data_IF_439322924610
#
_entry.id   IF_439322924610
#
_cell.length_a   1.000
_cell.length_b   1.000
_cell.length_c   1.000
_cell.angle_alpha   90.00
_cell.angle_beta   90.00
_cell.angle_gamma   90.00
#
_symmetry.space_group_name_H-M   'P 1'
#
loop_
_entity.id
_entity.type
_entity.pdbx_description
1 polymer ?
#
# COMPACT_ATOMS: atom_id res chain seq x y z
N UNK A 1 17.29 -44.01 -12.88
CA UNK A 1 17.06 -43.52 -11.09
C UNK A 1 17.48 -41.77 -12.39
N UNK A 2 16.44 -40.88 -12.59
CA UNK A 2 16.66 -39.84 -12.83
C UNK A 2 16.83 -38.50 -11.65
N UNK A 3 18.17 -37.97 -11.94
CA UNK A 3 18.94 -37.10 -11.19
C UNK A 3 18.07 -36.01 -10.76
N UNK A 4 17.67 -35.59 -9.39
CA UNK A 4 16.94 -34.84 -8.74
C UNK A 4 17.68 -33.58 -8.97
N UNK A 5 16.61 -33.15 -10.51
CA UNK A 5 17.24 -31.26 -10.58
C UNK A 5 17.17 -30.44 -9.57
N UNK A 6 18.54 -30.13 -9.03
CA UNK A 6 18.96 -29.01 -8.18
C UNK A 6 17.88 -27.66 -8.30
N UNK A 7 16.84 -27.22 -7.00
CA UNK A 7 15.90 -26.48 -7.27
C UNK A 7 16.58 -25.44 -6.61
N UNK A 8 16.83 -24.21 -7.29
CA UNK A 8 17.43 -22.95 -6.78
C UNK A 8 16.62 -23.08 -5.28
N UNK A 9 16.95 -22.79 -3.98
CA UNK A 9 16.74 -22.81 -2.71
C UNK A 9 15.16 -21.47 -2.19
N UNK A 10 15.90 -20.55 -3.34
CA UNK A 10 14.63 -19.04 -3.65
C UNK A 10 13.25 -19.68 -4.06
N UNK A 11 13.51 -20.25 -5.27
CA UNK A 11 12.31 -20.75 -5.85
C UNK A 11 11.68 -21.56 -5.15
N UNK A 12 12.01 -22.22 -4.54
CA UNK A 12 11.36 -23.69 -3.35
C UNK A 12 10.89 -22.91 -2.40
N UNK A 13 11.68 -21.62 -1.79
CA UNK A 13 10.74 -20.87 -1.05
C UNK A 13 9.84 -20.48 -1.28
N UNK A 14 10.08 -19.71 -2.63
CA UNK A 14 8.58 -18.80 -3.05
C UNK A 14 7.67 -19.90 -3.61
N UNK A 15 8.00 -20.95 -4.11
CA UNK A 15 6.51 -21.65 -4.35
C UNK A 15 6.38 -22.22 -3.26
N UNK A 16 6.64 -22.03 -2.03
CA UNK A 16 5.82 -22.97 -0.73
C UNK A 16 4.69 -22.18 -0.24
N UNK A 17 3.87 -22.06 0.22
CA UNK A 17 2.81 -21.83 0.80
C UNK A 17 3.27 -20.95 2.18
N UNK A 18 4.40 -21.22 2.75
CA UNK A 18 4.79 -20.54 3.91
C UNK A 18 5.84 -19.54 3.30
N UNK A 19 6.31 -19.45 2.42
CA UNK A 19 7.28 -18.26 1.77
C UNK A 19 6.02 -17.31 1.09
N UNK A 20 5.62 -17.62 0.49
CA UNK A 20 4.33 -16.16 0.42
C UNK A 20 3.86 -15.85 1.42
N UNK A 21 3.72 -16.22 2.41
CA UNK A 21 3.23 -15.94 3.34
C UNK A 21 3.90 -14.64 4.49
N UNK A 22 5.37 -15.38 4.40
CA UNK A 22 6.27 -14.70 4.88
C UNK A 22 6.54 -13.53 4.40
N UNK A 23 6.56 -13.27 3.06
CA UNK A 23 7.36 -12.33 2.03
C UNK A 23 5.66 -11.53 2.08
N UNK A 24 4.57 -11.92 2.69
CA UNK A 24 3.09 -11.27 2.77
C UNK A 24 3.48 -10.69 3.48
N UNK A 25 3.64 -11.00 4.98
CA UNK A 25 4.24 -10.61 6.19
C UNK A 25 5.33 -9.23 6.33
N UNK A 26 6.24 -9.27 5.97
CA UNK A 26 7.21 -8.71 5.46
C UNK A 26 6.90 -7.65 5.30
N UNK A 27 6.65 -7.62 3.89
CA UNK A 27 6.04 -6.32 3.17
C UNK A 27 4.92 -5.59 3.89
N UNK A 28 4.33 -6.34 4.54
CA UNK A 28 3.10 -5.82 5.30
C UNK A 28 3.59 -4.51 6.31
N UNK A 29 4.66 -5.60 7.28
CA UNK A 29 5.36 -4.14 8.27
C UNK A 29 6.02 -3.06 7.43
N UNK A 30 6.75 -3.46 6.12
CA UNK A 30 7.26 -2.31 5.76
C UNK A 30 6.27 -1.00 5.52
N UNK A 31 5.26 -1.44 4.76
CA UNK A 31 3.77 -0.53 4.08
C UNK A 31 3.38 0.09 5.69
N UNK A 32 3.07 -0.51 6.66
CA UNK A 32 2.25 -0.26 7.96
C UNK A 32 3.74 0.98 8.43
N UNK A 33 4.79 0.79 8.40
CA UNK A 33 5.76 1.71 8.80
C UNK A 33 5.96 2.86 8.35
N UNK A 34 5.85 2.94 6.56
CA UNK A 34 5.58 3.66 5.83
C UNK A 34 4.46 4.57 6.06
N UNK A 35 3.01 3.90 6.05
CA UNK A 35 2.15 4.65 6.52
C UNK A 35 1.89 5.30 7.70
N UNK A 36 2.41 5.22 8.67
CA UNK A 36 2.59 5.43 10.21
C UNK A 36 3.69 6.75 10.24
N UNK A 37 5.12 6.77 9.56
CA UNK A 37 5.48 7.70 9.28
C UNK A 37 4.98 8.66 8.00
N UNK A 38 4.37 8.51 6.99
CA UNK A 38 3.75 9.47 6.28
C UNK A 38 2.56 9.97 6.85
N UNK A 39 1.76 9.56 7.62
CA UNK A 39 1.07 10.08 8.50
C UNK A 39 1.68 10.86 9.21
N UNK A 40 2.52 10.78 9.84
CA UNK A 40 3.25 11.76 11.34
C UNK A 40 3.58 12.85 10.25
N UNK A 41 3.99 12.53 9.34
CA UNK A 41 4.77 13.82 8.33
C UNK A 41 3.74 14.38 7.81
N UNK A 42 2.04 14.07 7.87
CA UNK A 42 0.87 15.02 7.18
C UNK A 42 0.41 15.88 8.31
N UNK A 43 0.56 15.31 9.26
CA UNK A 43 0.11 15.48 11.03
C UNK A 43 0.79 17.31 10.87
N UNK A 44 1.66 17.39 10.67
CA UNK A 44 2.68 18.67 10.40
C UNK A 44 1.79 20.00 9.47
N UNK A 45 0.42 19.79 8.73
CA UNK A 45 -0.41 20.60 8.62
C UNK A 45 -1.29 21.69 9.23
N UNK A 46 -1.44 20.72 10.88
CA UNK A 46 -2.08 21.40 11.80
C UNK A 46 -0.82 22.05 12.66
N UNK A 47 0.30 22.34 12.01
CA UNK A 47 1.52 23.18 12.63
C UNK A 47 2.02 24.54 11.95
N UNK A 48 1.03 24.30 10.53
CA UNK A 48 0.89 25.72 9.81
C UNK A 48 1.73 25.73 8.42
N UNK A 49 2.02 26.39 7.30
CA UNK A 49 2.25 26.03 6.06
C UNK A 49 3.82 25.61 5.82
N UNK A 50 4.27 26.63 6.90
CA UNK A 50 5.98 26.36 7.16
C UNK A 50 6.67 25.53 7.39
N UNK A 51 6.28 24.69 8.68
CA UNK A 51 6.47 23.19 8.98
C UNK A 51 6.18 22.08 7.75
N UNK A 52 5.04 22.28 7.81
CA UNK A 52 5.00 20.97 6.33
C UNK A 52 5.82 21.32 4.82
N UNK A 53 6.28 22.14 4.65
CA UNK A 53 6.67 22.91 3.43
C UNK A 53 8.26 22.24 4.07
N UNK A 54 9.07 22.91 4.77
CA UNK A 54 10.51 22.94 5.15
C UNK A 54 10.18 21.26 5.31
N UNK A 55 9.87 20.41 6.01
CA UNK A 55 9.20 18.98 6.18
C UNK A 55 9.91 18.60 5.04
N UNK A 56 8.86 18.59 3.47
CA UNK A 56 8.93 18.29 2.46
C UNK A 56 10.25 18.85 1.99
N UNK A 57 10.47 20.11 1.51
CA UNK A 57 11.66 20.34 1.25
C UNK A 57 13.24 19.46 1.75
N UNK A 58 12.98 19.57 3.45
CA UNK A 58 14.15 18.42 3.71
C UNK A 58 14.13 17.03 2.85
N UNK A 59 13.13 16.34 3.10
CA UNK A 59 12.78 14.73 2.29
C UNK A 59 13.31 15.20 1.07
N UNK A 60 12.82 16.24 -0.30
CA UNK A 60 13.55 16.16 -1.18
C UNK A 60 14.94 16.38 -1.38
N UNK A 61 15.46 17.46 -0.23
CA UNK A 61 16.86 17.48 -0.09
C UNK A 61 17.90 15.93 0.04
N UNK A 62 17.26 15.32 0.96
CA UNK A 62 18.13 13.63 1.27
C UNK A 62 18.22 13.01 -0.13
N UNK A 63 17.43 13.36 -1.40
CA UNK A 63 17.71 12.66 -2.79
C UNK A 63 17.85 11.24 -2.53
N UNK A 64 19.00 10.48 -2.48
CA UNK A 64 19.42 9.00 -2.41
C UNK A 64 18.79 8.01 -1.46
N UNK A 65 18.29 8.77 0.13
CA UNK A 65 17.74 8.12 0.62
C UNK A 65 15.57 7.99 0.57
N UNK A 66 15.39 8.84 0.11
CA UNK A 66 14.12 9.24 -0.55
C UNK A 66 13.92 7.91 -1.54
N UNK A 67 15.04 7.97 -2.58
CA UNK A 67 14.42 7.14 -4.07
C UNK A 67 14.72 5.88 -3.48
N UNK A 68 15.72 5.38 -2.13
CA UNK A 68 15.52 4.18 -1.64
C UNK A 68 14.11 4.06 -1.08
N UNK A 69 13.71 4.59 -0.16
CA UNK A 69 12.56 4.17 0.39
C UNK A 69 11.66 4.36 -0.63
N UNK A 70 11.13 4.80 -2.21
CA UNK A 70 10.19 4.81 -2.48
C UNK A 70 10.36 3.25 -3.68
N UNK A 71 11.63 3.09 -3.94
CA UNK A 71 12.14 1.60 -4.80
C UNK A 71 11.81 0.64 -3.55
N UNK A 72 11.80 1.02 -2.09
CA UNK A 72 11.79 -0.23 -1.29
C UNK A 72 10.14 -0.54 -1.17
N UNK A 73 9.64 0.44 -1.15
CA UNK A 73 8.16 0.53 -0.93
C UNK A 73 7.61 -0.16 -2.55
N UNK A 74 7.81 0.79 -3.68
CA UNK A 74 7.36 -0.42 -4.72
C UNK A 74 7.78 -1.51 -5.16
N UNK A 75 8.75 -2.49 -4.33
CA UNK A 75 8.54 -3.34 -4.29
C UNK A 75 7.95 -4.39 -3.26
N UNK A 76 7.73 -3.83 -2.09
CA UNK A 76 7.47 -4.46 -1.64
C UNK A 76 5.75 -4.32 -1.53
N UNK A 77 4.84 -3.10 -2.14
CA UNK A 77 3.52 -3.05 -3.10
C UNK A 77 3.52 -4.46 -3.98
N UNK A 78 4.70 -4.31 -4.86
CA UNK A 78 4.61 -5.52 -6.05
C UNK A 78 4.22 -6.79 -5.22
N UNK A 79 5.46 -7.12 -4.49
CA UNK A 79 5.82 -8.57 -3.65
C UNK A 79 4.40 -8.92 -3.03
N UNK A 80 3.67 -8.21 -2.03
CA UNK A 80 2.80 -8.18 -1.41
C UNK A 80 1.45 -8.41 -2.06
N UNK A 81 1.48 -7.80 -3.19
CA UNK A 81 0.02 -8.14 -3.89
C UNK A 81 0.52 -9.36 -4.74
N UNK A 82 1.25 -9.33 -5.50
CA UNK A 82 1.85 -10.83 -5.99
C UNK A 82 1.81 -12.06 -4.71
N UNK A 83 2.05 -12.20 -3.75
CA UNK A 83 1.82 -13.32 -3.01
C UNK A 83 0.40 -13.21 -2.60
N UNK A 84 -0.34 -11.68 -2.38
CA UNK A 84 -2.10 -12.28 -1.89
C UNK A 84 -2.61 -12.63 -2.69
N UNK A 85 -2.17 -12.17 -4.21
CA UNK A 85 -2.94 -13.05 -5.37
C UNK A 85 -2.78 -14.27 -5.62
N UNK A 86 -1.47 -14.77 -5.26
CA UNK A 86 -1.25 -16.22 -5.92
C UNK A 86 -1.39 -16.99 -4.42
N UNK A 87 -1.64 -16.54 -3.16
CA UNK A 87 -1.93 -17.66 -2.25
C UNK A 87 -4.05 -17.32 -2.21
N UNK A 88 -4.31 -16.29 -2.66
CA UNK A 88 -6.22 -16.20 -2.59
C UNK A 88 -6.01 -17.50 -3.87
N UNK A 89 -5.36 -17.69 -5.14
CA UNK A 89 -5.26 -18.50 -6.10
C UNK A 89 -5.87 -19.61 -5.56
N UNK A 90 -4.22 -19.85 -4.70
CA UNK A 90 -4.07 -21.94 -4.11
C UNK A 90 -5.36 -21.63 -3.09
N UNK A 91 -5.61 -20.80 -2.38
CA UNK A 91 -7.20 -20.90 -1.33
C UNK A 91 -7.71 -21.68 -2.39
N UNK A 92 -8.24 -20.78 -3.38
CA UNK A 92 -9.95 -21.11 -4.59
C UNK A 92 -9.28 -22.57 -4.75
N UNK A 93 -8.07 -23.22 -5.37
CA UNK A 93 -7.91 -23.81 -6.03
C UNK A 93 -8.01 -25.41 -5.04
N UNK A 94 -7.33 -24.92 -3.95
CA UNK A 94 -7.94 -26.07 -2.99
C UNK A 94 -9.38 -26.48 -2.29
N UNK A 95 -10.29 -25.47 -2.89
CA UNK A 95 -11.33 -25.23 -2.49
C UNK A 95 -12.46 -25.72 -3.74
N UNK A 96 -12.43 -26.56 -4.59
CA UNK A 96 -13.46 -26.98 -5.65
C UNK A 96 -14.96 -26.93 -5.36
N UNK A 97 -15.42 -27.66 -4.32
CA UNK A 97 -16.82 -27.85 -3.34
C UNK A 97 -16.49 -26.40 -2.65
N UNK A 98 -17.58 -25.77 -2.17
CA UNK A 98 -18.19 -24.67 -1.75
C UNK A 98 -18.38 -25.21 -0.06
N UNK A 99 -18.35 -24.38 0.98
CA UNK A 99 -18.91 -24.87 2.12
C UNK A 99 -20.43 -25.00 2.29
N UNK A 100 -21.25 -25.82 2.61
CA UNK A 100 -22.49 -26.35 2.65
C UNK A 100 -23.03 -25.42 4.03
N UNK A 101 -22.22 -25.03 4.87
CA UNK A 101 -22.04 -24.04 6.23
C UNK A 101 -21.12 -23.06 6.14
N UNK A 102 -21.56 -21.85 6.32
CA UNK A 102 -20.31 -20.77 6.11
C UNK A 102 -20.62 -20.18 7.59
N UNK A 103 -20.42 -21.36 8.60
CA UNK A 103 -20.04 -20.46 9.88
C UNK A 103 -18.95 -20.52 10.26
N UNK A 104 -18.76 -18.82 10.29
CA UNK A 104 -16.92 -18.79 11.09
C UNK A 104 -16.93 -18.76 12.11
N UNK A 105 -15.36 -19.90 11.97
CA UNK A 105 -15.26 -20.41 13.08
C UNK A 105 -13.51 -19.62 14.17
N UNK A 106 -13.70 -18.69 12.84
CA UNK A 106 -11.81 -18.15 13.16
C UNK A 106 -11.98 -16.99 12.59
N UNK A 107 -12.69 -16.50 11.32
CA UNK A 107 -12.53 -15.49 10.32
C UNK A 107 -13.16 -14.41 10.67
N UNK A 108 -12.49 -13.29 11.36
CA UNK A 108 -13.36 -11.60 11.66
C UNK A 108 -14.22 -11.34 10.23
N UNK A 109 -14.89 -10.62 10.58
CA UNK A 109 -15.66 -10.03 9.37
C UNK A 109 -14.56 -9.01 8.41
N UNK A 110 -13.35 -8.18 9.43
CA UNK A 110 -11.86 -7.86 8.50
C UNK A 110 -11.23 -8.72 7.96
N UNK A 111 -11.00 -9.74 8.12
CA UNK A 111 -10.31 -11.32 7.47
C UNK A 111 -11.21 -11.42 6.40
N UNK A 112 -12.38 -11.29 6.16
CA UNK A 112 -13.96 -11.38 4.88
C UNK A 112 -13.79 -10.53 4.01
N UNK A 113 -13.02 -9.31 4.22
CA UNK A 113 -13.29 -8.23 3.35
C UNK A 113 -11.71 -7.19 3.08
N UNK A 114 -10.65 -7.90 3.78
CA UNK A 114 -9.15 -7.41 3.64
C UNK A 114 -9.55 -7.36 1.87
N UNK A 115 -9.68 -8.51 1.24
CA UNK A 115 -9.36 -8.42 -0.03
C UNK A 115 -9.99 -7.25 -0.95
N UNK A 116 -11.15 -6.98 -0.31
CA UNK A 116 -11.68 -5.84 -0.79
C UNK A 116 -11.19 -4.45 -0.55
N UNK A 117 -11.04 -4.51 0.72
CA UNK A 117 -10.16 -3.21 1.25
C UNK A 117 -8.94 -3.00 0.60
N UNK A 118 -8.10 -4.32 -0.04
CA UNK A 118 -6.83 -4.05 -0.65
C UNK A 118 -7.13 -3.61 -2.11
N UNK A 119 -8.02 -4.02 -2.49
CA UNK A 119 -8.65 -3.29 -4.13
C UNK A 119 -8.70 -1.88 -3.81
N UNK A 120 -9.72 -1.06 -3.02
CA UNK A 120 -10.08 -0.19 -2.60
C UNK A 120 -8.71 0.70 -2.49
N UNK A 121 -7.56 0.03 -1.86
CA UNK A 121 -6.85 1.27 -1.34
C UNK A 121 -5.98 0.88 -2.44
N UNK A 122 -6.05 -0.11 -3.33
CA UNK A 122 -4.83 0.37 -4.97
C UNK A 122 -5.42 1.33 -5.76
N UNK A 123 -6.70 1.38 -5.47
CA UNK A 123 -7.30 2.72 -6.57
C UNK A 123 -7.26 3.94 -5.39
N UNK A 124 -7.09 3.71 -4.16
CA UNK A 124 -6.96 4.99 -3.55
C UNK A 124 -5.27 5.95 -3.53
N UNK A 125 -4.47 4.66 -3.71
CA UNK A 125 -2.79 4.82 -3.94
C UNK A 125 -3.19 5.45 -5.28
N UNK A 126 -3.30 4.83 -6.26
CA UNK A 126 -3.04 6.06 -7.75
C UNK A 126 -3.70 6.81 -7.94
N UNK A 127 -5.34 7.11 -7.26
CA UNK A 127 -5.75 8.56 -7.07
C UNK A 127 -4.59 9.50 -6.74
N UNK A 128 -4.10 8.63 -5.46
CA UNK A 128 -3.40 10.11 -4.12
C UNK A 128 -2.03 10.46 -4.77
N UNK A 129 -1.36 9.38 -5.74
CA UNK A 129 -0.30 9.81 -6.57
C UNK A 129 -0.56 10.85 -7.53
N UNK A 130 -1.55 10.37 -7.89
CA UNK A 130 -2.03 11.46 -9.49
C UNK A 130 -2.39 12.89 -8.95
N UNK A 131 -2.55 12.99 -7.57
CA UNK A 131 -3.20 14.19 -6.97
C UNK A 131 -2.23 14.79 -6.55
N UNK A 132 -1.67 14.22 -5.26
CA UNK A 132 -0.14 14.73 -4.56
C UNK A 132 0.95 14.84 -4.98
N UNK A 133 1.39 13.48 -6.02
CA UNK A 133 2.90 13.54 -6.19
C UNK A 133 2.70 14.35 -7.37
N UNK A 134 1.88 14.07 -8.81
CA UNK A 134 2.18 14.61 -10.05
C UNK A 134 1.72 15.48 -10.67
N UNK A 135 0.95 16.04 -9.38
CA UNK A 135 -0.75 17.21 -9.71
C UNK A 135 -0.96 16.98 -11.01
N UNK A 136 -1.35 15.47 -11.41
CA UNK A 136 -2.65 15.33 -12.82
C UNK A 136 -3.49 15.75 -12.39
N UNK A 137 -4.48 15.30 -11.62
CA UNK A 137 -5.62 15.53 -11.15
C UNK A 137 -5.95 16.75 -9.95
N UNK A 138 -4.94 17.71 -9.99
CA UNK A 138 -4.92 19.08 -9.14
C UNK A 138 -4.67 20.27 -10.47
N UNK A 139 -5.44 20.94 -10.27
CA UNK A 139 -5.21 21.99 -11.40
C UNK A 139 -4.21 23.26 -11.28
N UNK A 140 -4.23 23.22 -9.39
CA UNK A 140 -3.55 24.50 -9.19
C UNK A 140 -2.24 24.12 -7.78
N UNK A 141 -1.83 22.62 -8.74
CA UNK A 141 -0.56 22.07 -8.18
C UNK A 141 0.52 22.79 -8.60
N UNK A 142 1.07 23.13 -7.20
CA UNK A 142 2.47 23.50 -7.02
C UNK A 142 3.53 22.89 -6.35
N UNK A 143 4.80 22.93 -7.20
CA UNK A 143 5.31 21.91 -6.47
C UNK A 143 6.35 22.10 -5.28
N UNK A 144 6.32 23.65 -4.75
CA UNK A 144 7.17 24.21 -3.72
C UNK A 144 6.31 23.70 -2.53
N UNK A 145 4.77 24.35 -3.11
CA UNK A 145 3.80 24.46 -2.18
C UNK A 145 2.46 23.47 -1.73
N UNK A 146 3.17 22.44 -0.83
CA UNK A 146 2.81 21.13 -0.43
C UNK A 146 1.41 21.60 0.50
N UNK A 147 1.50 22.78 1.24
CA UNK A 147 0.56 22.67 2.31
C UNK A 147 -0.59 23.33 1.55
N UNK A 148 -0.29 24.65 -0.11
CA UNK A 148 -1.84 25.19 -0.21
C UNK A 148 -2.22 23.89 -1.39
N UNK A 149 -1.24 22.82 -1.80
CA UNK A 149 -1.57 22.00 -3.17
C UNK A 149 -3.24 20.99 -1.68
N UNK A 150 -2.63 20.50 -0.32
CA UNK A 150 -3.33 19.66 0.72
C UNK A 150 -4.84 20.75 0.89
N UNK A 151 -4.69 22.27 1.41
CA UNK A 151 -6.11 22.85 1.81
C UNK A 151 -7.18 22.90 0.06
N UNK A 152 -5.84 23.38 -0.81
CA UNK A 152 -6.84 23.34 -2.42
C UNK A 152 -7.78 22.25 -2.43
N UNK A 153 -7.31 21.19 -2.57
CA UNK A 153 -7.87 19.96 -2.48
C UNK A 153 -8.44 19.68 -1.71
N UNK A 154 -8.96 19.51 -0.39
CA UNK A 154 -9.87 19.19 0.61
C UNK A 154 -10.86 20.30 1.18
N UNK A 155 -10.67 21.58 -0.01
CA UNK A 155 -11.75 22.77 -0.08
C UNK A 155 -12.74 22.16 -0.76
N UNK A 156 -12.56 20.79 -1.46
CA UNK A 156 -13.58 20.59 -2.79
C UNK A 156 -14.29 19.22 -1.98
N UNK A 157 -15.82 19.14 -1.80
CA UNK A 157 -16.19 18.60 -0.76
C UNK A 157 -16.23 16.95 -1.16
N UNK A 158 -16.49 16.98 -2.55
CA UNK A 158 -16.64 15.62 -2.98
C UNK A 158 -14.59 14.62 -3.18
N UNK A 159 -13.97 15.61 -3.23
CA UNK A 159 -12.64 14.95 -2.75
C UNK A 159 -12.23 14.76 -1.66
N UNK A 160 -12.33 15.62 -0.37
CA UNK A 160 -12.75 14.87 1.03
C UNK A 160 -13.69 13.50 1.17
N UNK A 161 -14.66 14.15 0.43
CA UNK A 161 -15.06 12.06 0.91
C UNK A 161 -15.04 11.01 0.09
N UNK A 162 -13.76 11.05 -0.82
CA UNK A 162 -13.07 10.29 -1.41
C UNK A 162 -12.29 9.87 -0.33
N UNK A 163 -11.49 10.83 -0.22
CA UNK A 163 -10.39 10.87 0.54
C UNK A 163 -10.44 9.71 2.19
N UNK A 164 -11.95 10.45 2.56
CA UNK A 164 -12.67 9.90 4.26
C UNK A 164 -12.65 8.37 3.61
N UNK A 165 -13.55 8.13 2.42
CA UNK A 165 -13.46 6.32 1.80
C UNK A 165 -12.08 5.60 2.16
N UNK A 166 -11.25 6.64 1.36
CA UNK A 166 -10.61 5.67 1.54
C UNK A 166 -9.32 5.56 2.40
N UNK A 167 -10.00 6.27 3.67
CA UNK A 167 -9.08 5.76 4.99
C UNK A 167 -9.55 4.85 6.04
N UNK A 168 -11.32 4.86 5.65
CA UNK A 168 -11.72 3.87 6.30
C UNK A 168 -11.88 2.35 6.14
#
# INVERSE_FOLDING_TARGET
MAPAVAVNPTVRFWRSTIGKKMVMAVTGIIMIGFVVGHVLGNLLVFRGPEKLNAYAAFLRGTGGALWLARLVLLAAVILHVVAAVQLTRLQRQARPTGYDRKDPQVSTFAARTIRWGGLLIFFFVILHILHFTTGTLHPSFNHADIYANMISAFRVPWISALYVVGMA
#
